data_IF_225678245344
#
_entry.id   IF_225678245344
#
_cell.length_a   1.000
_cell.length_b   1.000
_cell.length_c   1.000
_cell.angle_alpha   90.00
_cell.angle_beta   90.00
_cell.angle_gamma   90.00
#
_symmetry.space_group_name_H-M   'P 1'
#
loop_
_entity.id
_entity.type
_entity.pdbx_description
1 polymer ?
#
# COMPACT_ATOMS: atom_id res chain seq x y z
N UNK A 1 19.20 23.90 -15.94
CA UNK A 1 18.80 23.04 -16.26
C UNK A 1 17.46 22.82 -15.46
N UNK A 2 16.36 23.10 -16.84
CA UNK A 2 14.95 22.80 -16.28
C UNK A 2 14.59 21.31 -15.52
N UNK A 3 14.84 21.67 -14.42
CA UNK A 3 14.34 20.64 -13.71
C UNK A 3 12.73 19.85 -13.67
N UNK A 4 12.60 18.93 -15.06
CA UNK A 4 11.41 18.15 -15.13
C UNK A 4 11.15 17.58 -14.01
N UNK A 5 10.07 17.61 -13.39
CA UNK A 5 9.29 16.43 -12.35
C UNK A 5 8.84 15.76 -12.91
N UNK A 6 8.99 14.87 -12.78
CA UNK A 6 8.29 12.89 -12.72
C UNK A 6 7.25 12.98 -12.37
N UNK A 7 5.69 13.24 -13.09
CA UNK A 7 4.25 12.72 -12.46
C UNK A 7 4.44 11.32 -12.37
N UNK A 8 3.95 10.78 -11.70
CA UNK A 8 3.26 9.60 -10.82
C UNK A 8 1.96 9.37 -10.55
N UNK A 9 1.85 8.42 -11.25
CA UNK A 9 0.10 8.06 -11.21
C UNK A 9 -0.29 6.57 -10.09
N UNK A 10 -0.77 6.81 -9.18
CA UNK A 10 -1.53 4.96 -8.63
C UNK A 10 -2.56 4.44 -8.76
N UNK A 11 -3.24 3.32 -9.26
CA UNK A 11 -4.60 3.23 -9.37
C UNK A 11 -4.56 2.11 -8.69
N UNK A 12 -5.32 2.01 -7.59
CA UNK A 12 -6.11 0.14 -7.18
C UNK A 12 -7.24 -0.07 -7.89
N UNK A 13 -6.74 -1.29 -7.96
CA UNK A 13 -7.57 -2.37 -8.46
C UNK A 13 -8.34 -3.21 -7.34
N UNK A 14 -9.78 -3.45 -7.83
CA UNK A 14 -10.75 -4.31 -7.33
C UNK A 14 -10.08 -5.76 -7.04
N UNK A 15 -10.76 -6.21 -6.54
CA UNK A 15 -10.55 -7.73 -6.28
C UNK A 15 -10.50 -9.13 -7.21
N UNK A 16 -9.70 -9.86 -7.63
CA UNK A 16 -9.52 -10.80 -8.59
C UNK A 16 -10.48 -11.99 -8.18
N UNK A 17 -10.69 -13.05 -8.56
CA UNK A 17 -11.60 -14.23 -8.75
C UNK A 17 -10.89 -14.95 -7.20
N UNK A 18 -9.60 -15.12 -7.95
CA UNK A 18 -8.73 -15.60 -6.33
C UNK A 18 -8.59 -15.28 -5.11
N UNK A 19 -8.59 -13.65 -5.35
CA UNK A 19 -8.44 -12.89 -3.83
C UNK A 19 -9.82 -13.08 -2.99
N UNK A 20 -10.88 -13.33 -4.05
CA UNK A 20 -12.43 -13.49 -3.66
C UNK A 20 -12.37 -14.68 -2.73
N UNK A 21 -12.44 -15.68 -3.93
CA UNK A 21 -12.35 -16.99 -3.68
C UNK A 21 -11.03 -17.88 -1.75
N UNK A 22 -10.35 -16.61 -1.63
CA UNK A 22 -9.32 -16.90 -0.83
C UNK A 22 -9.53 -15.99 0.64
N UNK A 23 -10.88 -15.50 -0.19
CA UNK A 23 -10.98 -14.25 1.31
C UNK A 23 -10.47 -13.33 2.01
N UNK A 24 -9.89 -12.75 0.54
CA UNK A 24 -8.36 -12.17 1.02
C UNK A 24 -8.83 -10.44 1.32
N UNK A 25 -8.02 -9.77 2.38
CA UNK A 25 -8.43 -8.96 3.13
C UNK A 25 -7.98 -7.02 2.36
N UNK A 26 -8.54 -6.11 2.22
CA UNK A 26 -8.09 -4.89 1.76
C UNK A 26 -7.54 -4.23 3.00
N UNK A 27 -6.01 -4.45 2.61
CA UNK A 27 -4.60 -3.67 2.97
C UNK A 27 -4.54 -1.98 2.44
N UNK A 28 -4.81 -2.22 1.09
CA UNK A 28 -4.35 -0.48 0.36
C UNK A 28 -5.39 0.51 0.70
N UNK A 29 -5.40 1.33 0.98
CA UNK A 29 -6.85 2.72 1.18
C UNK A 29 -5.68 3.73 0.83
N UNK A 30 -6.46 4.40 -0.16
CA UNK A 30 -6.16 5.78 -0.52
C UNK A 30 -7.01 7.18 0.21
N UNK A 31 -6.61 7.94 0.52
CA UNK A 31 -7.20 9.06 0.93
C UNK A 31 -6.69 10.61 0.11
N UNK A 32 -7.51 10.74 -0.55
CA UNK A 32 -6.82 12.06 -1.44
C UNK A 32 -5.58 11.02 -2.52
N UNK A 33 -4.76 11.78 -3.07
CA UNK A 33 -3.43 11.52 -3.66
C UNK A 33 -2.37 10.77 -2.45
N UNK A 34 -3.06 10.70 -1.38
CA UNK A 34 -2.10 9.86 -0.45
C UNK A 34 -2.43 8.13 -0.32
N UNK A 35 -1.49 7.16 -0.72
CA UNK A 35 -1.99 5.64 -0.39
C UNK A 35 -1.40 5.61 0.78
N UNK A 36 -2.00 4.69 1.84
CA UNK A 36 -1.86 3.94 2.78
C UNK A 36 -1.07 2.17 2.73
N UNK A 37 -1.07 1.94 2.90
CA UNK A 37 -0.98 0.25 3.16
C UNK A 37 -0.48 -0.13 4.53
N UNK A 38 -1.33 -1.22 5.08
CA UNK A 38 -1.57 -1.93 6.26
C UNK A 38 -1.40 -3.10 6.32
N UNK A 39 -0.73 -3.24 7.34
CA UNK A 39 -0.07 -4.58 7.40
C UNK A 39 -0.93 -6.04 8.18
N UNK A 40 -0.95 -6.91 7.25
CA UNK A 40 -2.70 -7.45 7.55
C UNK A 40 -2.32 -8.19 9.46
N UNK A 41 -1.13 -8.37 9.32
CA UNK A 41 -0.56 -8.90 11.31
C UNK A 41 -1.06 -7.78 11.93
N UNK A 42 -0.65 -6.73 11.98
CA UNK A 42 -0.62 -5.61 12.95
C UNK A 42 -2.01 -5.26 13.52
N UNK A 43 -2.79 -6.30 14.18
CA UNK A 43 -4.22 -5.46 14.99
C UNK A 43 -3.79 -4.58 16.32
N UNK A 44 -2.50 -4.93 16.42
CA UNK A 44 -2.22 -4.19 17.53
C UNK A 44 -1.26 -2.67 17.78
N UNK A 45 -1.45 -1.46 18.22
CA UNK A 45 -1.23 -0.18 18.15
C UNK A 45 -0.93 0.36 16.98
N UNK A 46 -1.07 1.44 16.94
CA UNK A 46 -1.50 2.97 16.71
C UNK A 46 -0.36 3.13 16.88
N UNK A 47 0.99 3.15 16.05
CA UNK A 47 2.27 4.18 16.18
C UNK A 47 2.42 4.52 14.72
N UNK A 48 1.75 5.95 14.51
CA UNK A 48 2.41 6.29 13.25
C UNK A 48 4.24 6.13 13.01
N UNK A 49 4.24 4.97 12.19
CA UNK A 49 5.73 5.34 11.68
C UNK A 49 5.21 6.05 10.59
N UNK A 50 5.30 6.97 10.30
CA UNK A 50 5.86 8.26 9.42
C UNK A 50 7.33 6.92 8.38
N UNK A 51 6.86 6.83 7.53
CA UNK A 51 8.19 6.75 6.38
C UNK A 51 9.48 7.03 6.83
N UNK A 52 10.02 7.54 7.69
CA UNK A 52 11.36 7.30 7.97
C UNK A 52 11.68 5.68 7.59
N UNK A 53 12.29 5.82 6.36
CA UNK A 53 13.45 5.02 5.73
C UNK A 53 12.30 4.27 4.65
N UNK A 54 12.97 4.62 3.48
CA UNK A 54 12.34 4.41 1.66
C UNK A 54 12.78 2.68 1.42
N UNK A 55 12.07 2.34 2.20
CA UNK A 55 12.13 0.98 1.83
C UNK A 55 10.48 0.01 2.43
N UNK A 56 9.49 0.12 1.26
CA UNK A 56 8.26 -0.54 1.04
C UNK A 56 9.69 -1.91 0.76
N UNK A 57 9.79 -2.97 1.89
CA UNK A 57 9.67 -4.56 2.01
C UNK A 57 8.43 -4.81 2.26
N UNK A 58 8.29 -5.38 0.57
CA UNK A 58 7.21 -6.35 -0.19
C UNK A 58 7.64 -7.49 -0.11
N UNK A 59 7.46 -7.64 1.37
CA UNK A 59 7.95 -9.62 1.71
C UNK A 59 6.95 -10.31 0.82
N UNK A 60 7.82 -11.20 0.05
CA UNK A 60 7.28 -12.31 -1.24
C UNK A 60 6.52 -13.09 0.08
N UNK A 61 5.38 -13.42 0.71
CA UNK A 61 4.79 -14.57 1.30
C UNK A 61 4.61 -15.13 -0.03
N UNK A 62 5.65 -16.07 -0.40
CA UNK A 62 5.48 -17.49 -1.18
C UNK A 62 6.74 -18.48 -0.67
#
# INVERSE_FOLDING_TARGET
MSEEQVKVAVRIRPFNKRERERNAELIVFMNGNTTTIRHPESTSNILALSCLEDVCRIYPYV
#
